data_IF_958930430319
#
_entry.id   IF_958930430319
#
_cell.length_a   1.000
_cell.length_b   1.000
_cell.length_c   1.000
_cell.angle_alpha   90.00
_cell.angle_beta   90.00
_cell.angle_gamma   90.00
#
_symmetry.space_group_name_H-M   'P 1'
#
loop_
_entity.id
_entity.type
_entity.pdbx_description
1 polymer ?
#
# COMPACT_ATOMS: atom_id res chain seq x y z
N UNK A 1 5.39 -5.82 11.27
CA UNK A 1 3.83 -5.65 11.21
C UNK A 1 3.39 -5.92 9.58
N UNK A 2 2.46 -6.11 9.67
CA UNK A 2 1.48 -6.46 8.35
C UNK A 2 -0.09 -6.07 8.40
N UNK A 3 -0.90 -5.25 8.00
CA UNK A 3 -1.56 -4.95 7.80
C UNK A 3 -2.39 -5.33 6.74
N UNK A 4 -3.69 -6.61 6.57
CA UNK A 4 -3.95 -7.23 6.03
C UNK A 4 -5.66 -7.44 5.79
N UNK A 5 -5.97 -6.42 6.45
CA UNK A 5 -7.71 -6.01 6.66
C UNK A 5 -7.55 -4.47 5.58
N UNK A 6 -8.47 -4.21 5.49
CA UNK A 6 -9.35 -3.21 5.05
C UNK A 6 -9.26 -2.20 5.70
N UNK A 7 -8.74 -1.97 7.33
CA UNK A 7 -8.82 -0.62 7.74
C UNK A 7 -7.79 0.32 7.04
N UNK A 8 -8.24 1.44 6.97
CA UNK A 8 -8.01 2.39 6.21
C UNK A 8 -8.12 2.48 4.59
N UNK A 9 -8.63 1.51 3.81
CA UNK A 9 -8.82 1.40 2.66
C UNK A 9 -10.10 2.87 2.60
N UNK A 10 -9.80 3.59 1.46
CA UNK A 10 -10.39 4.69 1.16
C UNK A 10 -10.49 6.08 2.12
N UNK A 11 -9.58 5.95 3.04
CA UNK A 11 -9.46 6.98 4.11
C UNK A 11 -9.70 8.37 3.26
N UNK A 12 -10.28 9.41 3.88
CA UNK A 12 -9.42 10.63 3.43
C UNK A 12 -8.87 11.95 4.27
N UNK A 13 -8.80 12.89 4.29
CA UNK A 13 -7.50 13.85 4.89
C UNK A 13 -8.30 14.00 6.20
N UNK A 14 -7.89 13.55 7.32
CA UNK A 14 -8.73 13.65 8.56
C UNK A 14 -9.17 12.46 9.59
N UNK A 15 -9.09 11.31 8.63
CA UNK A 15 -9.21 10.17 8.91
C UNK A 15 -8.49 9.55 10.44
N UNK A 16 -8.33 8.83 11.08
CA UNK A 16 -7.94 8.14 12.17
C UNK A 16 -8.01 6.57 12.02
N UNK A 17 -8.63 5.93 11.79
CA UNK A 17 -8.81 4.98 11.38
C UNK A 17 -7.40 4.01 11.02
N UNK A 18 -6.74 3.11 12.12
CA UNK A 18 -5.33 2.72 12.65
C UNK A 18 -6.11 1.10 12.91
N UNK A 19 -5.44 0.12 12.30
CA UNK A 19 -5.49 -1.55 12.88
C UNK A 19 -4.87 -1.77 13.78
N UNK A 20 -4.00 -0.92 14.32
CA UNK A 20 -3.22 -0.77 15.67
C UNK A 20 -2.38 0.30 16.21
N UNK A 21 -2.55 0.33 16.87
CA UNK A 21 -1.46 1.67 17.73
C UNK A 21 0.20 1.46 17.51
N UNK A 22 0.11 2.52 16.57
CA UNK A 22 1.87 2.69 16.68
C UNK A 22 2.74 2.28 17.59
N UNK A 23 2.67 2.59 18.99
CA UNK A 23 3.31 2.51 19.72
C UNK A 23 3.78 1.45 20.72
N UNK A 24 2.92 0.39 20.40
CA UNK A 24 3.27 -1.14 19.97
C UNK A 24 3.95 -1.84 19.60
N UNK A 25 4.83 -1.31 18.49
CA UNK A 25 5.69 -1.52 17.52
C UNK A 25 6.89 -1.16 18.42
N UNK A 26 7.74 -2.74 18.62
CA UNK A 26 9.39 -2.66 19.04
C UNK A 26 9.58 -1.99 17.91
N UNK A 27 11.14 -1.19 18.58
CA UNK A 27 12.48 -0.52 17.55
C UNK A 27 12.56 -1.47 16.73
N UNK A 28 12.97 -0.98 15.41
CA UNK A 28 13.58 -1.74 14.45
C UNK A 28 12.08 -2.48 13.75
N UNK A 29 11.31 -2.72 14.13
CA UNK A 29 10.49 -3.27 13.38
C UNK A 29 10.05 -2.50 12.17
N UNK A 30 9.78 -3.28 10.59
CA UNK A 30 8.93 -3.17 9.77
C UNK A 30 7.25 -2.98 9.28
N UNK A 31 6.93 -1.98 9.39
CA UNK A 31 5.13 -2.35 8.70
C UNK A 31 5.04 -2.10 7.36
N UNK A 32 4.11 -3.13 6.47
CA UNK A 32 3.49 -3.38 5.58
C UNK A 32 2.20 -3.06 5.73
N UNK A 33 1.51 -2.33 4.92
CA UNK A 33 0.08 -2.01 5.06
C UNK A 33 -0.32 -2.28 3.56
N UNK A 34 -0.99 -3.36 3.76
CA UNK A 34 -1.37 -4.00 2.07
C UNK A 34 -2.85 -2.84 1.13
N UNK A 35 -2.88 -1.84 2.24
CA UNK A 35 -3.77 -1.12 1.56
C UNK A 35 -3.41 -0.28 0.08
N UNK A 36 -3.11 0.10 -0.84
CA UNK A 36 -2.74 0.77 -1.93
C UNK A 36 -3.26 1.84 -2.72
N UNK A 37 -4.52 1.97 -1.74
CA UNK A 37 -5.45 3.55 -1.64
C UNK A 37 -6.40 3.44 -0.92
N UNK A 38 -6.17 4.76 0.03
CA UNK A 38 -5.14 5.79 -0.70
C UNK A 38 -3.33 5.14 -0.37
N UNK A 39 -2.66 5.67 -0.98
CA UNK A 39 -1.23 5.52 -1.14
C UNK A 39 -0.65 5.96 -0.07
N UNK A 40 -0.89 6.94 0.34
CA UNK A 40 -0.71 7.15 2.08
C UNK A 40 -2.11 6.95 3.46
N UNK A 41 -2.21 6.15 4.49
CA UNK A 41 -3.01 5.87 4.94
C UNK A 41 -2.84 6.60 6.43
N UNK A 42 -4.11 6.67 7.27
CA UNK A 42 -4.17 7.81 8.61
C UNK A 42 -2.49 6.61 9.48
N UNK A 43 -2.49 5.42 9.08
CA UNK A 43 -1.23 4.30 10.08
C UNK A 43 -0.24 4.46 9.37
N UNK A 44 0.07 4.65 7.98
CA UNK A 44 1.10 4.88 7.47
C UNK A 44 1.65 6.35 7.61
N UNK A 45 0.79 6.96 8.26
CA UNK A 45 1.42 8.69 8.44
C UNK A 45 1.72 8.53 10.01
N UNK A 46 1.15 7.91 10.87
CA UNK A 46 1.52 7.76 12.31
C UNK A 46 2.73 7.29 12.44
N UNK A 47 2.73 5.42 11.57
CA UNK A 47 3.92 4.61 11.75
C UNK A 47 5.24 5.15 11.58
N UNK A 48 5.31 6.09 10.15
CA UNK A 48 6.27 7.13 9.94
C UNK A 48 6.96 8.66 10.94
N UNK A 49 5.70 8.68 11.68
CA UNK A 49 5.52 9.90 12.87
C UNK A 49 6.49 9.74 13.67
N UNK A 50 6.22 8.27 14.18
CA UNK A 50 6.90 6.87 15.23
C UNK A 50 8.56 6.72 14.92
N UNK A 51 9.09 7.47 13.61
CA UNK A 51 10.42 6.47 13.68
C UNK A 51 10.48 5.06 12.57
N UNK A 52 9.09 4.37 12.37
CA UNK A 52 8.99 3.31 12.12
C UNK A 52 9.10 3.18 10.83
N UNK A 53 10.02 2.36 10.04
CA UNK A 53 9.74 2.11 8.48
C UNK A 53 8.15 1.45 7.88
N UNK A 54 8.00 1.94 7.12
CA UNK A 54 6.49 1.48 6.72
C UNK A 54 6.01 1.73 5.15
N UNK A 55 5.89 0.67 4.71
CA UNK A 55 5.82 0.32 3.22
C UNK A 55 4.01 0.33 3.09
N UNK A 56 3.80 0.68 1.65
CA UNK A 56 2.40 0.67 1.15
C UNK A 56 2.05 -0.25 0.63
N UNK A 57 0.59 -0.66 -0.06
CA UNK A 57 0.41 -2.16 -0.84
C UNK A 57 0.17 -2.06 -2.44
N UNK A 58 1.13 -0.59 -2.62
CA UNK A 58 1.31 -0.98 -4.25
C UNK A 58 1.79 -1.71 -4.95
N UNK A 59 3.18 -2.34 -4.60
CA UNK A 59 4.04 -2.87 -4.63
C UNK A 59 3.80 -4.02 -4.94
N UNK A 60 2.78 -4.93 -3.55
CA UNK A 60 2.10 -6.10 -3.26
C UNK A 60 0.62 -6.37 -4.61
N UNK A 61 0.55 -5.18 -5.00
CA UNK A 61 -0.56 -4.70 -5.99
C UNK A 61 -0.17 -5.36 -7.24
N UNK A 62 1.43 -5.15 -7.78
CA UNK A 62 2.29 -4.88 -8.48
C UNK A 62 2.51 -6.05 -9.37
N UNK A 63 2.85 -6.87 -8.27
CA UNK A 63 4.06 -8.14 -8.43
C UNK A 63 2.58 -9.14 -8.27
N UNK A 64 1.73 -8.88 -7.47
CA UNK A 64 0.48 -10.30 -8.06
C UNK A 64 -0.37 -9.97 -8.85
N UNK A 65 -0.56 -8.97 -9.61
CA UNK A 65 -0.89 -8.75 -10.86
C UNK A 65 0.14 -9.56 -12.08
N UNK A 66 1.23 -8.82 -11.74
CA UNK A 66 2.51 -9.43 -12.90
C UNK A 66 2.69 -10.91 -12.91
N UNK A 67 2.41 -11.50 -11.63
CA UNK A 67 2.30 -13.03 -11.78
C UNK A 67 0.83 -13.24 -12.07
N UNK A 68 -0.38 -12.83 -12.14
CA UNK A 68 -1.49 -13.53 -12.64
C UNK A 68 -1.36 -13.37 -14.52
N UNK A 69 -0.74 -12.08 -14.74
CA UNK A 69 -0.53 -11.74 -16.27
C UNK A 69 0.36 -12.71 -17.18
N UNK A 70 1.52 -13.26 -16.12
CA UNK A 70 1.95 -14.54 -16.68
C UNK A 70 1.35 -15.62 -16.79
N UNK A 71 0.91 -15.63 -15.77
CA UNK A 71 -0.05 -17.19 -15.71
C UNK A 71 -1.24 -17.15 -16.89
N UNK A 72 -1.96 -15.58 -17.49
CA UNK A 72 -3.34 -16.14 -17.81
C UNK A 72 -2.45 -16.08 -19.66
N UNK A 73 -1.36 -15.24 -19.90
CA UNK A 73 -0.69 -15.06 -21.27
C UNK A 73 0.23 -15.89 -22.06
N UNK A 74 0.98 -16.35 -20.69
CA UNK A 74 2.59 -17.40 -21.13
C UNK A 74 3.31 -16.18 -20.99
N UNK A 75 3.10 -15.14 -21.43
CA UNK A 75 4.38 -14.42 -21.66
C UNK A 75 5.12 -13.50 -20.21
N UNK A 76 6.36 -13.02 -20.23
CA UNK A 76 7.07 -12.32 -18.69
C UNK A 76 5.81 -10.93 -18.74
N UNK A 77 5.69 -10.50 -17.26
CA UNK A 77 4.78 -9.53 -17.35
C UNK A 77 5.82 -8.68 -17.44
N UNK A 78 5.05 -7.30 -18.16
CA UNK A 78 6.27 -5.82 -18.42
C UNK A 78 5.89 -4.78 -17.55
N UNK A 79 6.25 -5.29 -16.42
CA UNK A 79 6.87 -5.30 -15.16
C UNK A 79 6.86 -3.23 -14.88
N UNK A 80 7.41 -2.74 -15.19
CA UNK A 80 8.00 -1.26 -15.45
C UNK A 80 6.61 -0.57 -15.92
N UNK A 81 5.79 -1.41 -17.10
CA UNK A 81 4.70 -0.63 -18.04
C UNK A 81 3.48 -0.76 -17.16
N UNK A 82 3.46 -1.74 -16.10
CA UNK A 82 2.57 -2.37 -15.44
C UNK A 82 2.24 -0.99 -14.03
N UNK A 83 4.00 -0.96 -13.66
CA UNK A 83 4.07 0.00 -12.31
C UNK A 83 3.64 1.39 -12.98
N UNK A 84 4.07 1.77 -13.80
CA UNK A 84 3.97 3.83 -14.64
C UNK A 84 2.09 3.51 -14.32
N UNK A 85 1.45 2.25 -15.44
CA UNK A 85 -0.15 2.52 -15.34
C UNK A 85 -0.65 2.39 -13.95
N UNK A 86 0.21 1.63 -13.02
CA UNK A 86 -0.89 1.93 -11.63
C UNK A 86 -0.33 2.82 -11.06
N UNK A 87 0.60 3.27 -10.81
CA UNK A 87 0.87 5.17 -10.68
C UNK A 87 0.04 6.08 -11.08
N UNK A 88 0.11 5.93 -12.37
CA UNK A 88 -0.83 6.98 -13.27
C UNK A 88 -2.36 7.16 -12.50
N UNK A 89 -2.76 5.94 -12.60
CA UNK A 89 -4.34 5.61 -12.12
C UNK A 89 -4.27 5.92 -10.83
N UNK A 90 -3.78 5.84 -9.81
CA UNK A 90 -3.66 6.15 -8.36
C UNK A 90 -3.95 7.70 -8.60
N UNK A 91 -2.88 8.35 -8.98
CA UNK A 91 -3.09 9.91 -9.35
C UNK A 91 -4.26 9.96 -9.58
N UNK A 92 -4.67 9.55 -10.63
CA UNK A 92 -6.20 10.23 -10.91
C UNK A 92 -7.26 9.94 -10.00
N UNK A 93 -7.40 8.91 -9.25
CA UNK A 93 -8.51 8.47 -8.26
C UNK A 93 -8.52 9.60 -6.78
N UNK A 94 -6.78 10.00 -6.73
CA UNK A 94 -6.38 10.98 -5.68
C UNK A 94 -7.09 12.40 -5.35
N UNK A 95 -7.49 12.84 -7.05
CA UNK A 95 -8.22 14.41 -7.15
C UNK A 95 -10.10 14.08 -7.04
N UNK A 96 -10.53 12.41 -7.37
CA UNK A 96 -11.44 12.73 -7.13
C UNK A 96 -12.51 12.69 -5.84
#
# INVERSE_FOLDING_TARGET
MVNATPVGMGSEPGDEAMPLDPGLLNPGQVAVDLVYHPLTTPWLNALRSHGIEAHHGLSMLLFQAARAFTLWTGEEAPVAAMESAARAALTVRGAD
#
